data_IF_708512303783
#
_entry.id   IF_708512303783
#
_cell.length_a   1.000
_cell.length_b   1.000
_cell.length_c   1.000
_cell.angle_alpha   90.00
_cell.angle_beta   90.00
_cell.angle_gamma   90.00
#
_symmetry.space_group_name_H-M   'P 1'
#
loop_
_entity.id
_entity.type
_entity.pdbx_description
1 polymer ?
#
# COMPACT_ATOMS: atom_id res chain seq x y z
N UNK A 1 15.59 2.21 25.76
CA UNK A 1 15.14 1.18 25.26
C UNK A 1 14.39 1.17 24.37
N UNK A 2 14.34 -0.12 23.69
CA UNK A 2 14.31 -0.56 22.30
C UNK A 2 12.90 -0.52 22.43
N UNK A 3 12.42 0.32 21.19
CA UNK A 3 11.11 0.19 21.16
C UNK A 3 11.00 -0.68 19.70
N UNK A 4 11.36 -1.67 19.62
CA UNK A 4 11.46 -3.02 18.81
C UNK A 4 11.39 -3.89 19.68
N UNK A 5 11.73 -4.19 21.03
CA UNK A 5 11.78 -5.37 21.99
C UNK A 5 10.73 -6.27 21.61
N UNK A 6 9.29 -5.99 21.86
CA UNK A 6 8.49 -7.06 21.82
C UNK A 6 8.44 -7.33 20.11
N UNK A 7 8.57 -6.70 19.62
CA UNK A 7 8.83 -7.51 17.61
C UNK A 7 10.06 -8.61 17.66
N UNK A 8 11.04 -8.05 18.02
CA UNK A 8 12.25 -9.55 18.16
C UNK A 8 11.60 -10.42 19.47
N UNK A 9 10.85 -10.63 20.00
CA UNK A 9 10.32 -11.55 21.24
C UNK A 9 9.43 -12.23 20.36
N UNK A 10 8.81 -11.91 19.07
CA UNK A 10 7.50 -12.93 18.22
C UNK A 10 8.55 -13.13 17.29
N UNK A 11 9.35 -12.55 16.40
CA UNK A 11 10.34 -13.19 15.86
C UNK A 11 11.91 -13.43 15.67
N UNK A 12 12.22 -12.91 16.88
CA UNK A 12 13.56 -13.57 17.07
C UNK A 12 14.59 -12.44 17.05
N UNK A 13 15.53 -12.07 17.30
CA UNK A 13 16.47 -11.18 16.97
C UNK A 13 17.18 -11.30 16.09
N UNK A 14 17.74 -12.48 15.23
CA UNK A 14 18.87 -12.52 14.52
C UNK A 14 17.73 -12.62 12.93
N UNK A 15 16.76 -13.08 12.89
CA UNK A 15 15.11 -12.35 11.66
C UNK A 15 15.10 -11.32 11.53
N UNK A 16 15.22 -10.58 12.94
CA UNK A 16 14.46 -8.91 12.95
C UNK A 16 15.85 -8.47 12.55
N UNK A 17 17.05 -8.35 12.42
CA UNK A 17 17.87 -7.75 12.27
C UNK A 17 18.25 -7.80 10.88
N UNK A 18 17.78 -9.20 10.36
CA UNK A 18 18.25 -9.42 8.99
C UNK A 18 16.98 -8.34 7.98
N UNK A 19 15.51 -8.41 8.60
CA UNK A 19 14.39 -8.42 7.92
C UNK A 19 14.04 -6.70 7.66
N UNK A 20 14.97 -6.07 9.13
CA UNK A 20 14.78 -4.76 8.77
C UNK A 20 15.55 -3.71 8.15
N UNK A 21 16.63 -4.21 7.77
CA UNK A 21 18.05 -3.50 6.71
C UNK A 21 17.53 -3.50 5.77
N UNK A 22 16.19 -4.26 5.04
CA UNK A 22 15.43 -4.56 3.63
C UNK A 22 14.81 -3.38 3.31
N UNK A 23 15.04 -3.17 2.34
CA UNK A 23 14.28 -2.11 1.73
C UNK A 23 13.21 -2.02 0.90
N UNK A 24 12.01 -1.00 1.32
CA UNK A 24 10.63 -1.28 0.91
C UNK A 24 10.25 0.17 0.09
N UNK A 25 9.60 -0.67 -0.74
CA UNK A 25 9.03 0.93 -1.49
C UNK A 25 7.41 0.99 -1.63
N UNK A 26 7.21 1.71 -0.92
CA UNK A 26 5.45 2.20 -0.96
C UNK A 26 5.02 2.60 -1.85
N UNK A 27 4.56 2.73 -2.82
CA UNK A 27 3.76 3.11 -3.70
C UNK A 27 2.55 3.54 -3.79
N UNK A 28 1.94 4.85 -2.75
CA UNK A 28 0.73 5.43 -2.47
C UNK A 28 0.83 5.61 -1.19
N UNK A 29 0.37 6.99 -0.37
CA UNK A 29 0.16 6.91 1.23
C UNK A 29 -0.99 7.33 1.10
N UNK A 30 -2.08 6.56 0.69
CA UNK A 30 -3.50 7.06 1.16
C UNK A 30 -4.15 6.03 2.28
N UNK A 31 -5.17 5.46 2.34
CA UNK A 31 -5.55 4.71 3.40
C UNK A 31 -5.20 3.25 3.42
N UNK A 32 -4.66 2.59 2.59
CA UNK A 32 -3.84 1.73 2.56
C UNK A 32 -3.05 1.42 2.86
N UNK A 33 -1.86 2.48 1.69
CA UNK A 33 -0.59 2.49 1.74
C UNK A 33 -0.54 3.11 3.55
N UNK A 34 -0.82 4.04 3.58
CA UNK A 34 -0.52 5.00 4.93
C UNK A 34 -0.39 4.16 6.31
N UNK A 35 -1.61 3.13 6.22
CA UNK A 35 -1.53 1.99 7.22
C UNK A 35 -0.53 0.96 6.84
N UNK A 36 0.02 0.51 5.63
CA UNK A 36 1.61 -0.46 5.59
C UNK A 36 2.55 0.24 6.16
N UNK A 37 2.68 1.35 5.62
CA UNK A 37 3.78 2.33 6.08
C UNK A 37 3.90 2.46 7.25
N UNK A 38 2.71 3.05 8.55
CA UNK A 38 2.67 2.70 10.00
C UNK A 38 2.78 1.10 10.33
N UNK A 39 2.44 0.66 9.80
CA UNK A 39 2.73 -1.16 10.21
C UNK A 39 4.35 -1.49 9.89
N UNK A 40 4.94 -1.15 8.93
CA UNK A 40 6.67 -1.15 8.36
C UNK A 40 7.05 -0.71 9.54
N UNK A 41 7.12 0.80 10.08
CA UNK A 41 7.62 1.56 10.93
C UNK A 41 7.26 1.12 12.29
N UNK A 42 6.45 0.62 12.67
CA UNK A 42 6.07 -0.13 13.99
C UNK A 42 6.66 -1.70 14.28
N UNK A 43 7.22 -2.26 13.19
CA UNK A 43 7.77 -3.38 13.17
C UNK A 43 8.84 -2.84 13.14
N UNK A 44 9.59 -2.14 13.11
CA UNK A 44 11.20 -1.77 13.03
C UNK A 44 11.84 -1.59 11.56
N UNK A 45 11.14 -1.44 10.40
CA UNK A 45 11.80 -0.87 9.28
C UNK A 45 12.83 -0.01 9.10
N UNK A 46 14.12 -0.23 8.53
CA UNK A 46 14.75 0.82 8.52
C UNK A 46 15.06 1.83 7.42
N UNK A 47 14.75 0.76 6.02
CA UNK A 47 14.48 1.61 4.55
C UNK A 47 13.71 1.87 4.13
N UNK A 48 12.83 2.73 3.64
CA UNK A 48 11.84 2.47 3.32
C UNK A 48 11.78 3.83 2.29
N UNK A 49 11.42 3.74 0.60
CA UNK A 49 10.93 4.82 -0.06
C UNK A 49 9.64 5.00 -0.02
N UNK A 50 8.89 5.87 -0.25
CA UNK A 50 7.38 6.38 -0.29
C UNK A 50 7.58 7.01 -1.66
N UNK A 51 6.33 6.93 -2.64
CA UNK A 51 5.80 7.55 -3.73
C UNK A 51 4.29 8.38 -3.48
N UNK A 52 4.48 9.27 -3.63
CA UNK A 52 2.72 9.85 -3.97
C UNK A 52 3.13 11.23 -4.54
N UNK A 53 1.83 11.65 -4.72
CA UNK A 53 2.02 12.97 -5.61
C UNK A 53 1.18 13.96 -4.88
N UNK A 54 0.06 13.63 -4.02
CA UNK A 54 -1.40 14.17 -3.48
C UNK A 54 -0.65 14.87 -2.14
N UNK A 55 -1.83 16.16 -2.35
CA UNK A 55 -1.73 17.06 -0.76
C UNK A 55 -2.68 16.20 0.11
N UNK A 56 -2.86 16.03 1.61
CA UNK A 56 -3.30 16.21 2.46
C UNK A 56 -5.12 16.63 2.53
N UNK A 57 -6.14 16.14 1.85
CA UNK A 57 -7.11 16.93 1.96
C UNK A 57 -8.34 16.44 2.90
N UNK A 58 -8.85 17.74 3.61
CA UNK A 58 -10.57 17.34 4.45
C UNK A 58 -10.87 15.71 4.54
N UNK A 59 -11.07 15.55 3.26
CA UNK A 59 -11.84 14.23 3.41
C UNK A 59 -11.27 12.90 3.44
N UNK A 60 -9.78 13.08 3.66
CA UNK A 60 -8.92 11.76 3.88
C UNK A 60 -8.99 11.74 5.38
N UNK A 61 -9.24 12.82 6.60
CA UNK A 61 -9.11 12.37 7.51
C UNK A 61 -9.86 11.27 8.04
N UNK A 62 -10.96 10.89 7.67
CA UNK A 62 -11.93 9.40 8.12
C UNK A 62 -11.58 8.16 7.74
N UNK A 63 -10.07 8.07 6.99
CA UNK A 63 -9.11 6.81 6.94
C UNK A 63 -7.97 6.84 6.85
N UNK A 64 -7.45 7.47 6.67
CA UNK A 64 -5.76 7.88 6.18
C UNK A 64 -5.14 8.25 7.29
N UNK A 65 -4.53 7.15 8.22
CA UNK A 65 -4.00 7.77 9.52
C UNK A 65 -2.92 8.30 9.27
N UNK A 66 -2.70 8.74 8.39
CA UNK A 66 -1.53 9.77 8.15
C UNK A 66 -1.93 11.53 8.58
N UNK A 67 -3.36 11.04 8.51
CA UNK A 67 -4.09 12.60 7.89
C UNK A 67 -4.64 13.57 9.22
N UNK A 68 -4.32 14.34 9.87
CA UNK A 68 -4.96 15.27 10.88
C UNK A 68 -5.39 16.76 10.10
N UNK A 69 -5.97 17.52 10.89
CA UNK A 69 -6.33 18.37 10.47
C UNK A 69 -5.46 19.77 10.06
N UNK A 70 -4.13 19.59 11.53
CA UNK A 70 -2.99 20.40 10.88
C UNK A 70 -2.07 20.50 9.79
N UNK A 71 -2.08 19.48 9.10
CA UNK A 71 -1.38 18.92 8.00
C UNK A 71 -2.30 19.08 6.89
N UNK A 72 -3.51 19.25 6.64
CA UNK A 72 -4.06 19.51 5.45
C UNK A 72 -3.91 20.62 4.58
N UNK A 73 -3.79 20.39 3.41
CA UNK A 73 -2.83 21.14 2.28
C UNK A 73 -1.30 20.35 2.14
N UNK A 74 -1.15 20.19 3.15
CA UNK A 74 0.48 19.56 2.81
C UNK A 74 0.71 17.80 1.85
N UNK A 75 2.09 18.18 1.29
CA UNK A 75 2.35 16.73 0.63
C UNK A 75 2.14 15.30 1.64
N UNK A 76 1.52 14.44 1.09
CA UNK A 76 1.33 13.22 1.79
C UNK A 76 2.66 12.50 2.28
N UNK A 77 3.61 12.67 1.28
CA UNK A 77 4.89 12.11 1.67
C UNK A 77 5.58 12.62 2.59
N UNK A 78 5.49 13.87 2.56
CA UNK A 78 6.13 14.77 3.88
C UNK A 78 5.37 14.46 4.89
N UNK A 79 4.50 14.09 5.06
CA UNK A 79 3.19 14.32 6.03
C UNK A 79 3.76 12.82 6.68
N UNK A 80 3.95 11.63 6.01
CA UNK A 80 3.89 10.53 6.16
C UNK A 80 5.91 10.00 6.62
N UNK A 81 6.14 10.87 5.79
CA UNK A 81 7.74 10.98 6.49
C UNK A 81 7.90 11.40 8.10
N UNK A 82 7.40 12.56 8.35
CA UNK A 82 7.67 13.28 9.77
C UNK A 82 6.98 12.18 10.64
N UNK A 83 5.44 11.81 10.63
CA UNK A 83 5.18 10.36 11.28
C UNK A 83 5.98 9.17 11.51
N UNK A 84 6.25 8.24 10.11
CA UNK A 84 7.28 7.58 10.35
C UNK A 84 8.53 8.00 11.42
N UNK A 85 9.11 9.33 11.37
CA UNK A 85 10.35 9.42 12.17
C UNK A 85 10.16 10.34 13.60
N UNK A 86 8.49 10.17 13.92
CA UNK A 86 8.34 10.46 14.93
C UNK A 86 7.82 8.80 15.89
N UNK A 87 7.65 8.52 15.29
CA UNK A 87 7.65 6.43 15.85
C UNK A 87 9.23 5.85 15.92
N UNK A 88 10.10 5.92 14.96
CA UNK A 88 11.45 5.69 14.73
C UNK A 88 12.06 6.92 14.32
N UNK A 89 13.00 7.62 15.12
CA UNK A 89 13.78 8.36 14.76
C UNK A 89 14.74 8.25 13.62
N UNK A 90 15.14 7.05 13.84
CA UNK A 90 16.21 6.37 13.19
C UNK A 90 16.05 5.67 11.39
N UNK A 91 14.82 5.74 11.51
CA UNK A 91 14.68 5.76 9.84
C UNK A 91 15.12 6.21 9.06
N UNK A 92 15.55 5.52 7.80
CA UNK A 92 16.08 6.14 6.62
C UNK A 92 14.68 6.08 5.84
N UNK A 93 13.81 7.53 5.81
CA UNK A 93 12.80 7.54 5.10
C UNK A 93 12.69 8.43 3.53
N UNK A 94 12.78 8.16 2.93
CA UNK A 94 12.92 8.73 1.25
C UNK A 94 11.81 8.95 0.58
N UNK A 95 11.46 10.51 0.34
CA UNK A 95 10.11 11.09 -0.03
C UNK A 95 10.68 11.00 -1.79
N UNK A 96 9.32 10.62 -2.59
CA UNK A 96 9.67 10.95 -4.15
C UNK A 96 8.28 11.40 -4.45
N UNK A 97 7.80 13.26 -4.07
CA UNK A 97 6.53 13.74 -4.80
C UNK A 97 6.34 13.45 -5.69
N UNK A 98 6.25 12.34 -6.69
CA UNK A 98 5.36 12.10 -7.99
C UNK A 98 4.51 11.42 -8.47
N UNK A 99 3.90 11.31 -9.00
CA UNK A 99 2.58 10.66 -9.62
C UNK A 99 3.59 9.50 -10.54
N UNK A 100 3.12 8.35 -9.93
CA UNK A 100 4.15 7.30 -10.82
C UNK A 100 3.16 6.64 -11.85
N UNK A 101 3.62 6.81 -13.01
CA UNK A 101 3.75 6.46 -13.99
C UNK A 101 4.30 5.86 -14.95
N UNK A 102 4.27 5.14 -16.56
CA UNK A 102 4.78 4.62 -17.42
C UNK A 102 6.65 5.28 -17.31
N UNK A 103 6.63 6.61 -17.57
CA UNK A 103 8.01 7.12 -17.93
C UNK A 103 8.58 7.16 -17.10
N UNK A 104 8.44 7.12 -15.35
CA UNK A 104 9.15 7.40 -14.42
C UNK A 104 9.35 5.95 -13.12
N UNK A 105 8.63 5.12 -13.98
CA UNK A 105 8.82 3.40 -13.52
C UNK A 105 10.58 3.30 -12.60
N UNK A 106 11.39 3.45 -13.75
CA UNK A 106 12.60 3.62 -13.48
C UNK A 106 13.31 4.04 -11.77
N UNK A 107 12.02 5.21 -11.55
CA UNK A 107 12.41 5.59 -9.97
C UNK A 107 12.40 5.04 -9.02
N UNK A 108 11.72 3.79 -9.23
CA UNK A 108 11.25 2.67 -8.32
C UNK A 108 12.82 1.44 -8.48
N UNK A 109 12.79 1.46 -9.56
CA UNK A 109 14.14 0.43 -9.82
C UNK A 109 15.57 0.99 -9.21
N UNK A 110 15.49 2.29 -9.29
CA UNK A 110 16.86 2.87 -8.62
C UNK A 110 17.08 2.75 -7.32
N UNK A 111 15.83 2.52 -6.79
CA UNK A 111 15.70 2.46 -5.08
C UNK A 111 16.43 0.80 -4.87
N UNK A 112 16.43 0.03 -5.69
CA UNK A 112 16.94 -1.43 -5.34
C UNK A 112 16.25 -1.97 -4.80
N UNK A 113 14.80 -2.17 -4.41
CA UNK A 113 13.86 -2.55 -3.29
C UNK A 113 14.13 -3.98 -3.44
N UNK A 114 13.91 -4.50 -1.97
CA UNK A 114 13.82 -5.86 -1.96
C UNK A 114 12.47 -6.71 -1.94
N UNK A 115 10.94 -5.44 -1.56
CA UNK A 115 9.67 -5.31 -2.16
C UNK A 115 9.04 -3.87 -2.28
N UNK A 116 7.85 -4.13 -3.29
CA UNK A 116 6.96 -3.13 -3.61
C UNK A 116 5.62 -3.63 -3.23
N UNK A 117 5.26 -2.33 -2.41
CA UNK A 117 3.86 -2.52 -2.19
C UNK A 117 2.72 -1.18 -3.18
N UNK A 118 2.10 -1.65 -3.97
CA UNK A 118 1.72 -1.00 -4.75
C UNK A 118 0.09 -0.89 -3.93
N UNK A 119 -0.95 0.55 -3.59
CA UNK A 119 -1.32 0.85 -2.85
C UNK A 119 -2.18 2.20 -3.77
N UNK A 120 -2.02 2.03 -5.24
CA UNK A 120 -2.40 3.17 -6.16
C UNK A 120 -3.72 2.76 -6.66
N UNK A 121 -4.31 3.78 -6.66
CA UNK A 121 -5.82 3.42 -6.96
C UNK A 121 -6.06 3.54 -8.99
N UNK A 122 -5.29 4.31 -9.36
CA UNK A 122 -5.34 4.53 -10.51
C UNK A 122 -4.92 3.21 -11.51
N UNK A 123 -5.72 2.43 -12.26
CA UNK A 123 -5.80 1.40 -13.01
C UNK A 123 -4.53 1.27 -13.73
N UNK A 124 -4.60 2.43 -14.41
CA UNK A 124 -3.21 2.72 -15.86
C UNK A 124 -1.96 2.37 -14.72
N UNK A 125 -1.62 3.16 -13.64
CA UNK A 125 -0.40 3.67 -13.20
C UNK A 125 -0.08 2.10 -12.57
N UNK A 126 -1.26 1.74 -11.71
CA UNK A 126 -1.37 0.08 -11.47
C UNK A 126 -0.91 -1.22 -12.22
N UNK A 127 -1.42 -1.05 -13.32
CA UNK A 127 -0.87 -1.96 -14.27
C UNK A 127 0.37 -1.33 -14.70
N UNK A 128 1.25 -0.33 -15.19
CA UNK A 128 2.04 -0.30 -15.59
C UNK A 128 3.56 -0.02 -14.42
N UNK A 129 3.29 -0.28 -13.40
CA UNK A 129 3.76 -0.76 -12.28
C UNK A 129 4.04 -2.14 -12.33
N UNK A 130 3.14 -2.91 -11.86
CA UNK A 130 3.14 -4.31 -11.67
C UNK A 130 3.57 -4.80 -12.87
N UNK A 131 3.22 -4.48 -14.32
CA UNK A 131 4.07 -4.67 -15.40
C UNK A 131 5.37 -4.47 -15.59
N UNK A 132 6.31 -3.17 -15.08
CA UNK A 132 7.34 -2.99 -14.82
C UNK A 132 8.23 -3.75 -13.82
N UNK A 133 7.15 -4.56 -12.77
CA UNK A 133 8.22 -4.60 -11.58
C UNK A 133 8.40 -6.50 -12.05
N UNK A 134 7.42 -7.36 -12.69
CA UNK A 134 7.67 -8.35 -13.04
C UNK A 134 8.39 -8.41 -14.19
N UNK A 135 8.52 -7.83 -14.68
CA UNK A 135 9.87 -7.40 -16.19
C UNK A 135 10.93 -7.44 -15.62
N UNK A 136 11.51 -6.57 -14.14
CA UNK A 136 12.39 -6.56 -13.56
C UNK A 136 13.10 -7.57 -12.94
N UNK A 137 12.08 -8.26 -12.52
CA UNK A 137 11.95 -9.24 -11.34
C UNK A 137 12.21 -8.74 -9.81
N UNK A 138 11.15 -7.45 -9.85
CA UNK A 138 10.80 -7.16 -8.32
C UNK A 138 10.11 -7.92 -7.28
N UNK A 139 9.98 -7.92 -6.39
CA UNK A 139 9.12 -8.43 -5.78
C UNK A 139 7.42 -7.29 -5.29
N UNK A 140 6.35 -7.50 -5.83
CA UNK A 140 5.56 -6.70 -5.76
C UNK A 140 4.09 -7.65 -5.10
N UNK A 141 3.15 -6.54 -4.41
CA UNK A 141 1.88 -6.97 -3.82
C UNK A 141 1.15 -5.75 -4.31
N UNK A 142 0.09 -6.18 -4.64
CA UNK A 142 -0.93 -4.85 -4.75
C UNK A 142 -2.20 -4.97 -4.17
N UNK A 143 -2.66 -3.84 -3.28
CA UNK A 143 -3.52 -3.65 -2.80
C UNK A 143 -5.29 -3.53 -3.87
N UNK A 144 -5.80 -4.89 -3.57
CA UNK A 144 -7.56 -4.42 -4.94
C UNK A 144 -8.59 -3.56 -4.04
N UNK A 145 -9.66 -2.76 -4.47
CA UNK A 145 -10.22 -2.23 -3.87
C UNK A 145 -10.86 -2.28 -2.14
N UNK A 146 -10.80 -1.52 -1.25
CA UNK A 146 -11.03 -1.77 -0.31
C UNK A 146 -12.41 -0.49 0.40
N UNK A 147 -12.69 0.36 -0.79
CA UNK A 147 -13.87 1.19 -0.69
C UNK A 147 -15.28 0.29 -0.87
N UNK A 148 -16.43 1.11 -0.49
CA UNK A 148 -17.64 0.55 -0.01
C UNK A 148 -17.74 -1.04 0.87
N UNK A 149 -16.45 -0.78 2.07
CA UNK A 149 -17.10 -1.85 3.28
C UNK A 149 -16.80 -1.45 4.06
N UNK A 150 -17.29 -1.44 4.93
CA UNK A 150 -17.53 -1.31 6.83
C UNK A 150 -16.88 -2.77 7.16
N UNK A 151 -16.99 -4.11 6.68
CA UNK A 151 -16.56 -5.12 7.12
C UNK A 151 -15.51 -5.64 6.75
N UNK A 152 -14.37 -5.55 7.85
CA UNK A 152 -12.73 -5.93 7.10
C UNK A 152 -12.90 -7.72 7.11
N UNK A 153 -13.58 -8.49 7.69
CA UNK A 153 -13.45 -10.00 7.41
C UNK A 153 -13.40 -10.40 6.08
N UNK A 154 -12.91 -11.43 5.28
CA UNK A 154 -13.02 -11.84 4.29
C UNK A 154 -11.87 -11.06 3.20
N UNK A 155 -10.90 -10.13 3.90
CA UNK A 155 -9.79 -9.82 3.06
C UNK A 155 -8.48 -10.97 3.13
N UNK A 156 -8.23 -11.14 1.95
CA UNK A 156 -6.99 -12.61 1.92
C UNK A 156 -5.95 -11.92 1.08
N UNK A 157 -4.59 -12.47 1.29
CA UNK A 157 -3.96 -12.36 0.16
C UNK A 157 -3.69 -13.36 -0.93
N UNK A 158 -3.68 -13.45 -2.19
CA UNK A 158 -3.57 -14.55 -2.88
C UNK A 158 -3.24 -14.07 -4.35
N UNK A 159 -3.53 -15.14 -5.32
CA UNK A 159 -3.38 -14.14 -6.90
C UNK A 159 -4.45 -13.73 -7.07
N UNK A 160 -4.71 -12.89 -8.34
CA UNK A 160 -5.13 -11.75 -8.78
C UNK A 160 -6.64 -12.51 -9.69
N UNK A 161 -5.83 -13.85 -9.63
CA UNK A 161 -7.07 -14.56 -10.73
C UNK A 161 -8.44 -14.71 -9.57
N UNK A 162 -7.94 -15.41 -7.91
CA UNK A 162 -8.96 -15.46 -7.16
C UNK A 162 -9.72 -14.12 -6.87
N UNK A 163 -9.52 -13.29 -7.45
CA UNK A 163 -10.78 -12.16 -7.22
C UNK A 163 -12.07 -12.15 -8.03
N UNK A 164 -12.34 -13.58 -8.63
CA UNK A 164 -13.22 -13.74 -9.45
C UNK A 164 -14.77 -13.51 -8.58
N UNK A 165 -15.68 -12.79 -8.65
CA UNK A 165 -16.69 -13.20 -8.48
C UNK A 165 -16.66 -11.88 -6.88
N UNK A 166 -15.67 -11.58 -6.33
CA UNK A 166 -15.56 -10.94 -5.53
C UNK A 166 -16.60 -9.05 -5.48
N UNK A 167 -16.76 -8.98 -6.54
CA UNK A 167 -17.70 -7.53 -6.66
C UNK A 167 -17.07 -6.47 -7.15
N UNK A 168 -15.54 -6.82 -6.47
CA UNK A 168 -14.55 -5.05 -7.10
C UNK A 168 -14.47 -5.08 -8.42
N UNK A 169 -14.77 -3.56 -8.93
CA UNK A 169 -14.74 -3.30 -10.06
C UNK A 169 -12.87 -3.41 -10.51
N UNK A 170 -12.49 -2.73 -9.34
CA UNK A 170 -11.09 -2.30 -9.55
C UNK A 170 -10.14 -4.01 -9.95
N UNK A 171 -10.78 -4.79 -9.27
CA UNK A 171 -10.27 -6.31 -8.95
C UNK A 171 -10.54 -6.87 -10.33
N UNK A 172 -11.77 -6.46 -11.27
CA UNK A 172 -12.21 -7.36 -12.18
C UNK A 172 -11.28 -6.79 -13.14
N UNK A 173 -11.01 -5.44 -13.28
CA UNK A 173 -10.19 -4.71 -14.95
C UNK A 173 -8.86 -5.32 -14.38
N UNK A 174 -7.96 -5.28 -13.46
CA UNK A 174 -6.91 -5.95 -12.90
C UNK A 174 -6.76 -7.31 -13.33
N UNK A 175 -7.92 -7.96 -13.45
CA UNK A 175 -7.57 -9.24 -13.54
C UNK A 175 -7.70 -9.77 -14.81
N UNK A 176 -8.44 -8.90 -15.54
CA UNK A 176 -8.54 -8.89 -17.12
C UNK A 176 -7.36 -8.31 -18.05
N UNK A 177 -6.89 -6.74 -17.69
CA UNK A 177 -5.82 -6.41 -18.06
C UNK A 177 -4.50 -7.38 -18.43
N UNK A 178 -4.22 -7.46 -16.92
CA UNK A 178 -2.78 -8.66 -16.39
C UNK A 178 -3.05 -9.84 -17.10
N UNK A 179 -4.10 -10.55 -17.25
CA UNK A 179 -3.88 -11.68 -18.23
C UNK A 179 -3.52 -11.28 -19.85
N UNK A 180 -4.23 -10.39 -20.29
CA UNK A 180 -4.37 -9.95 -21.59
C UNK A 180 -2.62 -8.90 -21.55
N UNK A 181 -2.06 -8.92 -20.94
CA UNK A 181 -0.14 -8.66 -20.89
C UNK A 181 0.73 -10.40 -20.31
N UNK A 182 -0.46 -11.33 -20.31
CA UNK A 182 0.65 -12.45 -20.11
C UNK A 182 0.86 -12.38 -18.77
N UNK A 183 0.34 -11.71 -17.62
CA UNK A 183 1.31 -11.67 -16.36
C UNK A 183 0.00 -12.70 -15.59
N UNK A 184 0.26 -13.41 -14.63
CA UNK A 184 -0.42 -14.50 -14.10
C UNK A 184 0.16 -14.87 -12.81
N UNK A 185 -0.42 -14.85 -11.63
CA UNK A 185 -0.35 -15.07 -10.74
C UNK A 185 0.29 -14.48 -9.60
N UNK A 186 0.30 -12.77 -10.33
CA UNK A 186 0.35 -11.86 -9.59
C UNK A 186 -0.22 -11.54 -7.65
N UNK A 187 0.68 -11.38 -7.45
CA UNK A 187 0.04 -11.38 -5.93
C UNK A 187 -0.38 -9.82 -5.32
N UNK A 188 -1.83 -10.26 -5.12
CA UNK A 188 -3.24 -9.24 -4.37
C UNK A 188 -3.73 -9.25 -3.07
N UNK A 189 -3.48 -8.48 -2.76
CA UNK A 189 -4.36 -8.49 -1.32
C UNK A 189 -6.41 -8.05 -1.69
N UNK A 190 -6.89 -8.42 -1.58
CA UNK A 190 -8.84 -8.27 -2.11
C UNK A 190 -9.64 -8.99 -0.75
N UNK A 191 -10.97 -8.47 -0.88
CA UNK A 191 -11.83 -9.14 -0.10
C UNK A 191 -12.20 -10.12 -1.01
N UNK A 192 -12.70 -11.38 -0.31
CA UNK A 192 -13.91 -12.34 -0.52
C UNK A 192 -15.12 -12.17 -1.46
N UNK A 193 -15.52 -11.12 -0.66
CA UNK A 193 -17.24 -10.84 -0.19
C UNK A 193 -17.59 -9.46 -0.84
N UNK A 194 -18.41 -9.21 -1.49
CA UNK A 194 -18.55 -8.39 -2.52
C UNK A 194 -18.52 -7.10 -1.58
N UNK A 195 -18.49 -5.50 -2.23
CA UNK A 195 -18.67 -4.64 -1.29
C UNK A 195 -20.29 -4.77 -0.86
N UNK A 196 -20.18 -3.56 0.31
CA UNK A 196 -21.39 -3.85 0.97
C UNK A 196 -22.52 -2.52 0.38
N UNK A 197 -21.94 -1.79 -0.17
CA UNK A 197 -22.62 -0.38 -0.90
C UNK A 197 -21.99 0.07 -2.03
N UNK A 198 -23.12 0.36 -3.27
CA UNK A 198 -22.25 0.58 -4.48
C UNK A 198 -21.80 2.31 -4.48
N UNK A 199 -21.25 2.57 -5.18
CA UNK A 199 -20.63 4.03 -5.68
C UNK A 199 -21.19 4.89 -5.97
N UNK A 200 -21.77 5.68 -4.98
CA UNK A 200 -22.03 7.13 -5.17
C UNK A 200 -21.89 7.85 -5.93
N UNK A 201 -22.29 8.64 -7.13
CA UNK A 201 -21.74 10.10 -7.48
C UNK A 201 -21.18 11.26 -6.84
N UNK A 202 -20.19 11.58 -6.32
CA UNK A 202 -19.72 12.68 -5.84
C UNK A 202 -20.54 13.65 -7.11
N UNK A 203 -20.45 14.90 -5.68
CA UNK A 203 -20.96 16.48 -6.30
C UNK A 203 -20.52 16.80 -7.59
N UNK A 204 -19.17 16.20 -7.44
CA UNK A 204 -17.90 16.51 -9.01
C UNK A 204 -18.30 15.49 -10.08
N UNK A 205 -19.22 14.69 -10.17
CA UNK A 205 -19.60 14.13 -10.91
C UNK A 205 -18.56 12.44 -11.35
N UNK A 206 -17.60 12.20 -10.33
CA UNK A 206 -16.78 11.17 -10.59
C UNK A 206 -17.15 10.08 -9.52
N UNK A 207 -17.60 8.95 -10.09
CA UNK A 207 -17.97 7.77 -8.57
C UNK A 207 -16.60 7.62 -8.16
N UNK A 208 -16.32 8.16 -6.86
CA UNK A 208 -15.96 8.02 -5.61
C UNK A 208 -16.82 6.67 -4.91
N UNK A 209 -15.77 5.81 -4.79
CA UNK A 209 -16.54 4.78 -3.65
C UNK A 209 -16.35 5.74 -2.24
N UNK A 210 -17.53 5.20 -1.50
CA UNK A 210 -17.49 5.68 -0.09
C UNK A 210 -16.46 4.99 1.00
N UNK A 211 -15.54 5.26 1.53
CA UNK A 211 -14.68 4.67 2.88
C UNK A 211 -14.53 5.20 3.81
N UNK A 212 -14.44 3.87 4.91
CA UNK A 212 -14.07 3.87 6.31
C UNK A 212 -12.70 3.97 6.67
N UNK A 213 -12.65 3.89 8.17
CA UNK A 213 -11.50 3.82 8.64
C UNK A 213 -11.09 2.58 9.16
N UNK A 214 -11.71 1.55 8.41
CA UNK A 214 -11.45 -0.03 8.96
C UNK A 214 -10.96 -0.63 7.79
N UNK A 215 -11.85 -0.81 6.43
CA UNK A 215 -11.21 -1.60 5.55
C UNK A 215 -10.14 -0.81 4.97
N UNK A 216 -9.57 -0.22 4.36
CA UNK A 216 -8.24 0.13 4.29
C UNK A 216 -6.96 -0.11 4.54
N UNK A 217 -7.44 0.42 6.38
CA UNK A 217 -6.33 0.61 7.49
C UNK A 217 -6.24 -1.10 7.42
N UNK A 218 -7.00 -2.09 7.90
CA UNK A 218 -6.40 -3.79 8.07
C UNK A 218 -6.04 -3.98 6.73
N UNK A 219 -6.69 -3.69 5.66
CA UNK A 219 -5.65 -3.84 4.31
C UNK A 219 -4.53 -3.66 4.30
N UNK A 220 -3.79 -2.76 4.52
CA UNK A 220 -2.65 -1.98 4.95
C UNK A 220 -1.74 -2.57 5.55
N UNK A 221 -2.24 -2.66 7.27
CA UNK A 221 -1.44 -3.91 8.09
C UNK A 221 -1.21 -5.76 7.64
N UNK A 222 -2.25 -5.75 6.88
CA UNK A 222 -2.24 -7.01 6.04
C UNK A 222 -0.85 -7.18 5.19
N UNK A 223 -0.81 -6.24 4.70
CA UNK A 223 0.42 -5.94 3.17
C UNK A 223 1.24 -5.80 4.03
N UNK A 224 1.77 -5.23 4.85
CA UNK A 224 2.95 -5.10 5.69
C UNK A 224 3.46 -6.28 6.37
N UNK A 225 2.44 -6.93 6.90
CA UNK A 225 2.78 -8.01 7.80
C UNK A 225 2.56 -9.48 6.60
N UNK A 226 2.06 -9.40 5.32
CA UNK A 226 2.60 -10.23 4.18
C UNK A 226 4.01 -9.96 3.51
N UNK A 227 4.74 -9.03 3.72
CA UNK A 227 5.71 -8.09 2.55
C UNK A 227 7.02 -8.91 3.74
N UNK A 228 6.63 -8.54 5.39
CA UNK A 228 7.24 -8.82 6.04
C UNK A 228 7.98 -9.87 6.45
N UNK A 229 6.70 -11.64 6.21
CA UNK A 229 6.84 -12.43 6.59
C UNK A 229 7.24 -12.61 4.96
N UNK A 230 7.72 -12.81 4.11
CA UNK A 230 7.91 -13.00 2.45
C UNK A 230 9.64 -12.72 2.92
N UNK A 231 9.92 -11.59 3.80
CA UNK A 231 11.45 -11.59 4.06
C UNK A 231 12.65 -12.06 4.63
N UNK A 232 11.67 -12.52 5.85
CA UNK A 232 11.58 -13.33 7.01
C UNK A 232 12.51 -14.72 6.09
#
# INVERSE_FOLDING_TARGET
MDFSQRTKMVVGESPFEKVTDKKICVVGVGGVGGAALEGLVRFGMKNITIFDFDTVDITNLNRQIISTRDVVGINKTEVAANRAKSINPDINIRTVNVFIEKDNLQLIKDEKPDYVIDAIDSVKAKLDLIEFCHRENIPIISSMGTGNRLNCTGFVIDKVEKTAGNGCGLSKVMRQELKKRGITGHTSLFNTRPPESKAVNSANGRNAPGSCPFAPNVAGLMVAQYVVSQLL
#
